data_IF_094421549870
#
_entry.id   IF_094421549870
#
_cell.length_a   1.000
_cell.length_b   1.000
_cell.length_c   1.000
_cell.angle_alpha   90.00
_cell.angle_beta   90.00
_cell.angle_gamma   90.00
#
_symmetry.space_group_name_H-M   'P 1'
#
loop_
_entity.id
_entity.type
_entity.pdbx_description
1 polymer ?
#
# COMPACT_ATOMS: atom_id res chain seq x y z
N UNK A 1 3.21 -17.77 -2.38
CA UNK A 1 2.67 -16.49 -2.10
C UNK A 1 1.35 -16.26 -2.67
N UNK A 2 0.78 -16.36 -3.28
CA UNK A 2 -0.60 -16.00 -3.55
C UNK A 2 -1.67 -17.32 -3.42
N UNK A 3 -1.10 -18.63 -3.10
CA UNK A 3 -1.74 -19.59 -2.57
C UNK A 3 -1.34 -19.98 -1.70
N UNK A 4 -0.12 -18.92 -0.27
CA UNK A 4 -0.16 -18.69 0.91
C UNK A 4 -1.15 -17.80 1.48
N UNK A 5 -1.66 -16.84 0.61
CA UNK A 5 -2.55 -15.93 0.82
C UNK A 5 -4.24 -16.69 0.75
N UNK A 6 -4.37 -17.28 -0.53
CA UNK A 6 -5.56 -18.08 -0.82
C UNK A 6 -5.87 -18.87 0.56
N UNK A 7 -5.38 -19.77 1.05
CA UNK A 7 -5.09 -20.79 2.29
C UNK A 7 -5.40 -19.87 3.75
N UNK A 8 -4.48 -18.70 3.74
CA UNK A 8 -4.79 -17.85 4.91
C UNK A 8 -5.91 -17.07 5.26
N UNK A 9 -6.42 -16.36 3.49
CA UNK A 9 -7.62 -15.97 3.52
C UNK A 9 -8.71 -17.01 3.74
N UNK A 10 -9.15 -17.97 3.15
CA UNK A 10 -10.25 -18.85 2.90
C UNK A 10 -10.61 -19.34 4.28
N UNK A 11 -9.46 -19.39 5.68
CA UNK A 11 -9.52 -19.86 6.71
C UNK A 11 -10.37 -18.08 8.09
N UNK A 12 -10.07 -17.60 7.15
CA UNK A 12 -11.08 -16.04 8.28
C UNK A 12 -12.71 -16.22 7.83
N UNK A 13 -13.18 -15.95 8.57
CA UNK A 13 -14.21 -15.42 8.14
C UNK A 13 -14.22 -13.77 8.04
N UNK A 14 -15.41 -13.35 7.02
CA UNK A 14 -15.35 -12.26 6.86
C UNK A 14 -16.01 -11.67 8.22
N UNK A 15 -16.04 -10.08 8.97
CA UNK A 15 -16.49 -9.36 9.86
C UNK A 15 -16.41 -7.95 9.89
N UNK A 16 -17.54 -7.54 8.98
CA UNK A 16 -17.74 -6.27 8.22
C UNK A 16 -17.51 -4.89 9.63
N UNK A 17 -16.57 -3.84 9.38
CA UNK A 17 -16.59 -2.46 10.13
C UNK A 17 -17.56 -2.09 9.54
N UNK A 18 -17.39 -0.33 10.57
CA UNK A 18 -18.27 1.13 9.68
C UNK A 18 -18.16 1.26 8.70
N UNK A 19 -17.05 1.25 8.18
CA UNK A 19 -16.31 1.47 6.92
C UNK A 19 -16.88 1.23 6.03
N UNK A 20 -16.94 -0.23 5.55
CA UNK A 20 -17.76 -1.07 4.97
C UNK A 20 -19.13 -0.88 4.56
N UNK A 21 -20.08 -0.40 5.47
CA UNK A 21 -21.36 -0.21 4.98
C UNK A 21 -21.65 1.01 4.33
N UNK A 22 -20.57 2.11 4.13
CA UNK A 22 -20.36 3.32 3.60
C UNK A 22 -20.27 2.99 2.02
N UNK A 23 -19.06 2.05 1.57
CA UNK A 23 -18.44 1.49 0.14
C UNK A 23 -19.34 0.26 -0.19
N UNK A 24 -19.96 -0.08 0.51
CA UNK A 24 -20.65 -1.20 0.26
C UNK A 24 -22.47 -0.35 -0.52
N UNK A 25 -22.66 0.42 0.34
CA UNK A 25 -23.80 1.51 0.02
C UNK A 25 -23.45 2.51 -1.50
N UNK A 26 -22.17 2.92 -1.23
CA UNK A 26 -21.56 2.93 -2.78
C UNK A 26 -21.96 2.52 -3.97
N UNK A 27 -21.18 1.39 -3.88
CA UNK A 27 -21.54 0.37 -4.58
C UNK A 27 -23.54 0.09 -5.32
N UNK A 28 -23.95 -0.03 -4.13
CA UNK A 28 -25.14 -0.56 -4.78
C UNK A 28 -25.74 0.84 -5.58
N UNK A 29 -25.43 1.97 -5.00
CA UNK A 29 -25.88 3.32 -5.44
C UNK A 29 -25.28 3.40 -6.69
N UNK A 30 -23.84 2.98 -7.01
CA UNK A 30 -23.34 2.92 -8.42
C UNK A 30 -23.94 2.01 -9.35
N UNK A 31 -24.32 0.69 -8.64
CA UNK A 31 -24.84 -0.50 -9.78
C UNK A 31 -26.62 0.22 -9.74
N UNK A 32 -27.25 0.87 -9.14
CA UNK A 32 -29.12 1.72 -10.31
C UNK A 32 -28.50 2.69 -11.02
N UNK A 33 -27.28 2.85 -11.02
CA UNK A 33 -26.72 4.28 -12.24
C UNK A 33 -26.50 5.49 -11.16
N UNK A 34 -26.81 5.23 -10.36
CA UNK A 34 -26.81 6.75 -9.31
C UNK A 34 -25.12 7.17 -9.01
N UNK A 35 -24.17 7.85 -9.13
CA UNK A 35 -23.22 8.97 -8.91
C UNK A 35 -23.63 9.44 -7.36
N UNK A 36 -23.53 8.87 -6.50
CA UNK A 36 -23.97 9.54 -4.85
C UNK A 36 -22.84 9.86 -4.31
N UNK A 37 -21.93 10.98 -4.06
CA UNK A 37 -21.00 11.18 -3.51
C UNK A 37 -21.45 12.00 -2.16
N UNK A 38 -22.82 12.07 -2.00
CA UNK A 38 -23.14 12.24 -0.72
C UNK A 38 -22.77 11.26 0.64
N UNK A 39 -22.88 10.15 0.25
CA UNK A 39 -22.12 8.61 0.98
C UNK A 39 -20.89 8.98 1.27
N UNK A 40 -20.30 9.17 2.52
CA UNK A 40 -19.01 9.56 2.77
C UNK A 40 -18.23 8.35 2.61
N UNK A 41 -16.71 8.33 1.87
CA UNK A 41 -15.74 7.78 1.70
C UNK A 41 -15.00 7.76 0.36
N UNK A 42 -13.88 8.10 0.66
CA UNK A 42 -12.87 7.34 -0.82
C UNK A 42 -13.19 6.41 -1.38
N UNK A 43 -13.71 6.40 -2.86
CA UNK A 43 -14.24 5.69 -3.36
C UNK A 43 -13.88 4.51 -4.65
N UNK A 44 -12.40 5.08 -4.76
CA UNK A 44 -11.33 5.05 -5.74
C UNK A 44 -11.27 3.34 -6.41
N UNK A 45 -11.34 2.57 -5.38
CA UNK A 45 -11.02 1.09 -5.14
C UNK A 45 -12.58 0.42 -5.43
N UNK A 46 -13.78 1.18 -4.74
CA UNK A 46 -14.93 0.15 -4.49
C UNK A 46 -15.19 0.64 -6.54
N UNK A 47 -15.06 0.88 -7.36
CA UNK A 47 -15.27 1.05 -8.62
C UNK A 47 -15.45 -0.40 -9.24
N UNK A 48 -14.04 -0.96 -8.44
CA UNK A 48 -13.84 -2.88 -9.47
C UNK A 48 -15.21 -3.24 -8.90
N UNK A 49 -15.77 -3.23 -7.82
CA UNK A 49 -16.98 -3.99 -7.26
C UNK A 49 -18.25 -3.98 -8.18
N UNK A 50 -18.30 -3.09 -8.32
CA UNK A 50 -19.78 -3.21 -9.45
C UNK A 50 -19.61 -4.57 -10.44
N UNK A 51 -19.20 -4.39 -11.33
CA UNK A 51 -18.94 -5.41 -12.00
C UNK A 51 -19.48 -7.10 -10.98
N UNK A 52 -18.57 -6.72 -10.35
CA UNK A 52 -19.04 -8.02 -9.62
C UNK A 52 -20.07 -8.15 -8.92
N UNK A 53 -20.62 -6.93 -7.98
CA UNK A 53 -22.12 -7.02 -8.01
C UNK A 53 -23.07 -6.96 -8.83
N UNK A 54 -23.14 -6.35 -10.23
CA UNK A 54 -24.13 -6.96 -10.88
C UNK A 54 -23.93 -8.44 -11.48
N UNK A 55 -22.88 -9.20 -10.96
CA UNK A 55 -23.12 -10.69 -11.43
C UNK A 55 -23.75 -11.70 -9.70
N UNK A 56 -23.51 -10.90 -8.86
CA UNK A 56 -23.50 -11.46 -7.50
C UNK A 56 -24.50 -10.83 -6.61
N UNK A 57 -25.08 -9.93 -6.98
CA UNK A 57 -26.06 -8.99 -6.24
C UNK A 57 -25.54 -9.37 -4.77
N UNK A 58 -24.32 -9.64 -3.81
CA UNK A 58 -23.73 -9.87 -2.98
C UNK A 58 -23.87 -8.36 -1.87
N UNK A 59 -24.26 -8.62 -0.68
CA UNK A 59 -23.88 -7.60 0.25
C UNK A 59 -22.84 -7.50 0.49
N UNK A 60 -21.69 -8.43 0.07
CA UNK A 60 -20.45 -8.24 0.94
C UNK A 60 -19.20 -7.97 -0.48
N UNK A 61 -19.83 -7.04 -1.52
CA UNK A 61 -19.33 -7.08 -2.49
C UNK A 61 -18.08 -6.03 -2.42
N UNK A 62 -18.01 -5.24 -1.54
CA UNK A 62 -16.90 -4.57 -1.17
C UNK A 62 -15.79 -5.02 -0.37
N UNK A 63 -16.51 -5.94 0.26
CA UNK A 63 -15.48 -7.31 1.01
C UNK A 63 -14.61 -7.94 -0.01
N UNK A 64 -15.06 -8.49 -0.73
CA UNK A 64 -15.16 -9.63 -1.67
C UNK A 64 -14.42 -9.21 -3.03
N UNK A 65 -14.31 -7.82 -3.41
CA UNK A 65 -13.34 -7.26 -3.82
C UNK A 65 -12.07 -7.13 -3.90
N UNK A 66 -12.23 -6.52 -1.87
CA UNK A 66 -10.74 -6.53 -1.74
C UNK A 66 -10.08 -7.44 -1.53
N UNK A 67 -10.72 -8.89 -1.21
CA UNK A 67 -10.46 -9.73 -1.02
C UNK A 67 -9.87 -10.22 -2.34
N UNK A 68 -10.17 -10.34 -3.44
CA UNK A 68 -9.75 -10.36 -4.73
C UNK A 68 -8.23 -9.89 -4.92
N UNK A 69 -8.31 -8.33 -4.56
CA UNK A 69 -7.18 -7.80 -4.80
C UNK A 69 -6.36 -8.08 -3.64
N UNK A 70 -6.08 -8.79 -2.54
CA UNK A 70 -5.37 -9.13 -1.67
C UNK A 70 -4.54 -10.63 -2.50
N UNK A 71 -5.61 -11.40 -3.29
CA UNK A 71 -4.75 -12.09 -3.69
C UNK A 71 -3.86 -11.95 -4.66
N UNK A 72 -4.18 -10.73 -5.57
CA UNK A 72 -3.23 -10.66 -6.71
C UNK A 72 -2.12 -9.40 -6.19
N UNK A 73 -2.42 -9.24 -4.63
CA UNK A 73 -1.08 -8.19 -4.31
C UNK A 73 0.44 -8.98 -4.43
N UNK A 74 0.52 -10.32 -4.27
CA UNK A 74 2.24 -10.71 -4.49
C UNK A 74 2.41 -10.50 -5.52
N UNK A 75 1.24 -10.53 -6.68
CA UNK A 75 1.47 -10.18 -8.73
C UNK A 75 2.06 -8.74 -9.26
N UNK A 76 1.00 -7.62 -8.30
CA UNK A 76 1.46 -6.53 -8.73
C UNK A 76 2.69 -6.55 -8.16
N UNK A 77 2.91 -6.69 -7.11
CA UNK A 77 4.31 -6.37 -6.56
C UNK A 77 5.37 -6.82 -7.15
N UNK A 78 5.58 -8.12 -7.57
CA UNK A 78 6.59 -8.64 -8.14
C UNK A 78 6.72 -7.94 -9.60
N UNK A 79 5.31 -7.62 -10.73
CA UNK A 79 5.28 -6.64 -12.05
C UNK A 79 6.26 -5.34 -11.74
N UNK A 80 5.54 -4.80 -10.30
CA UNK A 80 5.71 -2.98 -9.78
C UNK A 80 7.37 -3.00 -9.30
N UNK A 81 8.14 -4.20 -8.75
CA UNK A 81 9.69 -3.99 -8.28
C UNK A 81 10.38 -4.74 -9.51
N UNK A 82 9.88 -5.99 -10.10
CA UNK A 82 10.74 -6.16 -11.44
C UNK A 82 10.97 -4.63 -12.58
N UNK A 83 9.70 -4.10 -12.56
CA UNK A 83 9.86 -3.32 -14.00
C UNK A 83 10.80 -1.79 -13.30
N UNK A 84 10.31 -1.64 -11.79
CA UNK A 84 10.94 -0.57 -11.43
C UNK A 84 12.89 -0.73 -11.28
N UNK A 85 13.32 -1.63 -11.04
CA UNK A 85 14.68 -1.81 -10.69
C UNK A 85 14.97 -2.79 -11.73
N UNK A 86 14.48 -3.30 -12.92
CA UNK A 86 14.47 -4.04 -14.17
C UNK A 86 15.48 -5.37 -13.43
N UNK A 87 14.97 -5.85 -12.49
CA UNK A 87 15.06 -7.43 -11.80
C UNK A 87 14.31 -8.50 -11.00
N UNK A 88 14.72 -8.97 -11.16
CA UNK A 88 13.22 -10.47 -10.84
C UNK A 88 13.83 -10.38 -9.73
N UNK A 89 14.82 -10.55 -9.02
CA UNK A 89 15.16 -10.59 -7.54
C UNK A 89 14.68 -9.35 -6.70
N UNK A 90 14.63 -7.80 -7.23
CA UNK A 90 13.36 -6.76 -6.65
C UNK A 90 12.03 -7.38 -6.52
N UNK A 91 11.52 -7.90 -7.83
CA UNK A 91 10.30 -8.05 -7.69
C UNK A 91 9.71 -9.16 -6.24
N UNK A 92 10.97 -10.27 -6.47
CA UNK A 92 10.50 -11.05 -5.96
C UNK A 92 10.42 -10.65 -4.35
N UNK A 93 11.70 -9.78 -3.67
CA UNK A 93 11.58 -9.23 -2.60
C UNK A 93 10.17 -8.53 -2.48
N UNK A 94 10.04 -7.81 -3.35
CA UNK A 94 9.05 -7.15 -2.67
C UNK A 94 7.79 -7.30 -2.59
N UNK A 95 7.65 -8.56 -3.62
CA UNK A 95 6.50 -9.67 -3.39
C UNK A 95 6.42 -10.42 -2.26
N UNK A 96 7.14 -10.51 -1.60
CA UNK A 96 7.59 -11.14 -0.31
C UNK A 96 6.99 -10.39 0.96
N UNK A 97 8.04 -9.33 0.82
CA UNK A 97 7.39 -8.28 2.13
C UNK A 97 6.14 -8.22 2.14
N UNK A 98 5.31 -7.52 0.53
CA UNK A 98 4.04 -7.09 0.76
C UNK A 98 2.96 -8.53 1.11
N UNK A 99 3.67 -9.67 0.58
CA UNK A 99 2.55 -10.63 1.37
C UNK A 99 2.91 -10.60 2.67
N UNK A 100 3.82 -10.18 3.37
CA UNK A 100 4.32 -10.95 4.67
C UNK A 100 3.45 -9.32 5.52
N UNK A 101 2.61 -8.56 5.11
CA UNK A 101 2.06 -7.30 5.38
C UNK A 101 0.52 -7.74 5.88
N UNK A 102 0.03 -8.41 7.10
CA UNK A 102 -1.26 -8.45 7.18
C UNK A 102 -2.29 -7.67 6.94
N UNK A 103 -1.70 -6.71 7.64
CA UNK A 103 -2.57 -4.86 7.55
C UNK A 103 -2.97 -4.86 6.17
N UNK A 104 -2.22 -4.92 5.22
CA UNK A 104 -2.60 -4.68 3.93
C UNK A 104 -3.46 -5.86 3.06
N UNK A 105 -3.41 -7.25 3.07
CA UNK A 105 -3.70 -8.20 2.60
C UNK A 105 -5.33 -8.48 4.01
N UNK A 106 -5.07 -8.68 4.45
CA UNK A 106 -6.07 -9.72 5.44
C UNK A 106 -6.93 -8.50 6.05
N UNK A 107 -6.58 -7.63 6.20
CA UNK A 107 -7.96 -6.28 7.07
C UNK A 107 -9.11 -6.05 5.68
N UNK A 108 -8.86 -6.71 4.94
CA UNK A 108 -10.15 -6.49 3.80
C UNK A 108 -10.94 -7.02 3.86
N UNK A 109 -10.99 -8.47 4.95
CA UNK A 109 -11.99 -9.39 5.28
C UNK A 109 -13.32 -8.29 6.20
N UNK A 110 -12.72 -7.66 6.41
CA UNK A 110 -13.41 -6.27 7.40
C UNK A 110 -13.64 -4.80 6.62
N UNK A 111 -13.93 -5.14 5.42
CA UNK A 111 -14.56 -4.25 4.23
C UNK A 111 -13.30 -2.67 4.22
N UNK A 112 -12.09 -2.51 4.68
CA UNK A 112 -11.17 -1.75 4.52
C UNK A 112 -10.65 -1.85 3.48
N UNK A 113 -10.22 -0.35 2.56
CA UNK A 113 -9.47 -0.29 0.75
C UNK A 113 -8.11 -0.62 1.04
N UNK A 114 -7.42 -1.11 1.92
CA UNK A 114 -5.59 -1.21 2.03
C UNK A 114 -5.36 -2.02 0.68
N UNK A 115 -6.00 -3.16 0.85
CA UNK A 115 -5.30 -4.05 -0.54
C UNK A 115 -5.69 -3.09 -1.96
N UNK A 116 -6.62 -3.00 -2.26
CA UNK A 116 -7.22 -2.29 -3.35
C UNK A 116 -6.34 -1.33 -3.68
N UNK A 117 -5.96 -0.26 -2.99
CA UNK A 117 -5.41 1.19 -2.80
C UNK A 117 -3.40 0.19 -3.10
N UNK A 118 -3.08 -0.44 -2.19
CA UNK A 118 -1.61 -1.07 -2.63
C UNK A 118 -2.07 -1.68 -4.48
N UNK A 119 -2.91 -2.71 -4.63
CA UNK A 119 -2.92 -2.91 -5.68
C UNK A 119 -3.06 -1.59 -6.98
N UNK A 120 -3.52 -0.62 -6.80
CA UNK A 120 -3.88 0.59 -7.41
C UNK A 120 -2.37 0.65 -7.77
N UNK A 121 -1.33 1.62 -6.71
CA UNK A 121 -0.59 2.41 -6.49
C UNK A 121 0.68 1.43 -7.17
N UNK A 122 0.59 0.07 -6.96
CA UNK A 122 1.99 -0.89 -7.45
C UNK A 122 1.28 -1.18 -9.22
N UNK A 123 0.18 -1.13 -9.27
CA UNK A 123 -0.07 -1.04 -10.80
C UNK A 123 0.32 0.50 -11.63
N UNK A 124 -0.40 1.31 -11.06
CA UNK A 124 0.74 2.40 -11.43
C UNK A 124 1.95 2.86 -11.54
N UNK A 125 2.63 1.94 -10.69
CA UNK A 125 4.21 2.10 -10.90
C UNK A 125 5.03 1.23 -12.21
N UNK A 126 4.33 0.24 -11.86
CA UNK A 126 4.28 -0.86 -13.57
C UNK A 126 4.13 -0.41 -14.57
N UNK A 127 2.62 0.51 -14.72
CA UNK A 127 2.37 0.83 -15.57
C UNK A 127 3.36 2.12 -16.57
N UNK A 128 3.78 2.97 -15.33
CA UNK A 128 4.66 4.12 -15.66
C UNK A 128 5.89 3.55 -16.23
N UNK A 129 6.48 2.83 -15.35
CA UNK A 129 7.72 2.06 -16.05
C UNK A 129 7.40 1.33 -17.03
N UNK A 130 6.48 1.03 -17.83
CA UNK A 130 6.25 0.73 -19.13
C UNK A 130 5.88 1.64 -20.13
N UNK A 131 5.43 3.24 -19.92
CA UNK A 131 5.20 4.54 -20.66
C UNK A 131 3.52 4.44 -20.90
N UNK A 132 3.07 3.43 -19.85
CA UNK A 132 1.55 3.05 -20.32
C UNK A 132 0.50 4.27 -19.80
N UNK A 133 -0.26 5.13 -20.69
CA UNK A 133 -1.68 5.68 -20.15
C UNK A 133 -1.99 5.19 -19.11
N UNK A 134 -2.63 3.75 -19.15
CA UNK A 134 -3.56 2.93 -18.07
C UNK A 134 -2.87 3.87 -16.85
N UNK A 135 -1.64 3.76 -16.08
CA UNK A 135 -1.22 4.21 -15.05
C UNK A 135 -1.55 4.91 -14.22
N UNK A 136 -1.90 5.96 -15.36
CA UNK A 136 -2.83 7.48 -15.12
C UNK A 136 -4.26 6.74 -14.16
N UNK A 137 -5.02 6.15 -14.61
CA UNK A 137 -6.45 5.96 -14.72
C UNK A 137 -6.36 5.34 -12.79
N UNK A 138 -5.01 3.78 -12.98
CA UNK A 138 -4.80 2.83 -11.94
C UNK A 138 -4.10 4.30 -10.44
N UNK A 139 -3.80 5.44 -10.59
CA UNK A 139 -3.04 6.66 -9.97
C UNK A 139 -4.08 7.49 -9.49
N UNK A 140 -5.46 8.03 -10.50
CA UNK A 140 -6.55 8.55 -10.03
C UNK A 140 -7.68 7.99 -9.13
N UNK A 141 -7.65 6.88 -9.35
CA UNK A 141 -8.28 5.65 -8.27
C UNK A 141 -7.34 4.93 -7.52
N UNK A 142 -6.30 5.29 -7.43
CA UNK A 142 -5.68 5.41 -5.72
C UNK A 142 -5.89 6.62 -4.99
N UNK A 143 -5.47 7.84 -5.61
CA UNK A 143 -5.95 8.83 -5.10
C UNK A 143 -7.08 9.30 -4.42
N UNK A 144 -8.35 8.44 -5.23
CA UNK A 144 -9.78 8.57 -5.03
C UNK A 144 -9.96 7.46 -3.96
N UNK A 145 -8.94 6.22 -3.69
CA UNK A 145 -8.91 5.20 -2.44
C UNK A 145 -8.27 6.15 -0.92
N UNK A 146 -7.86 6.53 -1.23
CA UNK A 146 -6.69 7.44 0.03
C UNK A 146 -6.05 8.77 -0.92
N UNK A 147 -6.18 9.50 -1.06
CA UNK A 147 -5.29 10.99 -0.98
C UNK A 147 -4.32 11.33 -1.32
N UNK A 148 -3.71 10.17 -0.18
CA UNK A 148 -2.03 10.07 0.02
C UNK A 148 -1.04 9.37 -0.89
N UNK A 149 -1.91 8.77 -1.93
CA UNK A 149 -1.36 8.27 -2.95
C UNK A 149 -0.30 9.15 -4.02
N UNK A 150 -1.57 10.17 -3.88
CA UNK A 150 -0.77 11.54 -4.79
C UNK A 150 0.90 11.95 -4.36
N UNK A 151 1.88 11.16 -3.33
CA UNK A 151 2.89 10.65 -3.13
C UNK A 151 4.20 10.07 -4.14
N UNK A 152 2.97 9.33 -5.03
CA UNK A 152 3.18 8.71 -6.48
C UNK A 152 3.78 9.55 -7.34
N UNK A 153 3.38 11.13 -7.28
CA UNK A 153 3.21 12.07 -8.49
C UNK A 153 5.06 11.98 -8.86
N UNK A 154 5.81 12.55 -8.11
CA UNK A 154 7.43 12.39 -8.36
C UNK A 154 7.28 11.33 -9.21
N UNK A 155 7.32 10.05 -9.04
CA UNK A 155 7.82 8.85 -10.13
C UNK A 155 7.44 8.90 -11.01
N UNK A 156 5.63 8.96 -11.45
CA UNK A 156 5.26 9.69 -12.72
C UNK A 156 5.85 10.48 -13.67
N UNK A 157 5.87 11.80 -12.86
CA UNK A 157 6.73 12.56 -13.48
C UNK A 157 7.97 12.23 -13.85
N UNK A 158 9.19 11.27 -13.29
CA UNK A 158 10.55 10.55 -14.03
C UNK A 158 10.20 10.28 -14.91
N UNK A 159 9.36 9.03 -15.00
CA UNK A 159 9.33 8.03 -15.55
C UNK A 159 8.73 7.80 -16.78
N UNK A 160 7.83 9.68 -16.92
CA UNK A 160 7.57 9.66 -18.16
C UNK A 160 7.78 9.17 -19.18
N UNK A 161 7.73 9.10 -21.03
CA UNK A 161 7.90 8.94 -22.47
C UNK A 161 9.17 9.83 -22.19
N UNK A 162 10.42 9.71 -22.54
CA UNK A 162 11.30 10.27 -22.98
C UNK A 162 11.10 10.84 -24.98
N UNK A 163 10.40 10.19 -25.02
CA UNK A 163 10.22 10.41 -26.52
C UNK A 163 9.09 10.62 -27.30
N UNK A 164 8.29 11.01 -28.38
CA UNK A 164 7.03 11.83 -28.88
C UNK A 164 6.52 12.97 -28.20
N UNK A 165 5.45 13.49 -28.89
CA UNK A 165 4.85 14.20 -28.91
C UNK A 165 4.41 15.13 -27.05
N UNK A 166 4.98 16.67 -26.64
CA UNK A 166 5.13 16.78 -25.21
C UNK A 166 4.00 16.55 -24.46
N UNK A 167 3.13 16.67 -24.95
CA UNK A 167 1.33 16.35 -24.06
C UNK A 167 1.06 14.59 -23.96
N UNK A 168 1.56 13.81 -24.62
CA UNK A 168 1.69 12.32 -25.09
C UNK A 168 2.48 12.10 -23.94
N UNK A 169 3.95 12.34 -23.50
CA UNK A 169 4.72 11.88 -22.27
C UNK A 169 3.46 12.26 -21.00
N UNK A 170 3.20 13.68 -20.77
CA UNK A 170 2.54 13.60 -19.35
C UNK A 170 1.01 12.58 -19.20
N UNK A 171 0.35 11.68 -20.60
CA UNK A 171 -0.82 11.23 -20.31
C UNK A 171 -1.32 10.97 -19.41
N UNK A 172 -0.11 10.21 -18.89
CA UNK A 172 -0.58 8.82 -17.13
C UNK A 172 -0.58 10.16 -16.21
N UNK A 173 0.13 11.16 -16.01
CA UNK A 173 -0.07 12.50 -15.11
C UNK A 173 -1.29 13.01 -15.15
N UNK A 174 -1.84 13.62 -16.60
CA UNK A 174 -3.01 14.59 -16.67
C UNK A 174 -4.22 13.51 -16.57
N UNK A 175 -4.35 12.15 -16.85
CA UNK A 175 -5.34 11.47 -16.58
C UNK A 175 -5.51 11.17 -15.25
N UNK A 176 -4.15 10.71 -14.34
CA UNK A 176 -4.59 10.45 -12.82
C UNK A 176 -4.83 11.89 -12.02
N UNK A 177 -4.37 12.99 -12.33
CA UNK A 177 -4.93 14.32 -11.65
C UNK A 177 -6.13 14.35 -12.19
N UNK A 178 -7.06 14.48 -13.33
CA UNK A 178 -7.98 14.35 -13.69
C UNK A 178 -9.27 13.84 -13.07
N UNK A 179 -9.10 12.71 -12.65
CA UNK A 179 -9.89 11.71 -11.98
C UNK A 179 -10.53 12.19 -11.24
N UNK A 180 -9.38 12.68 -9.76
CA UNK A 180 -9.80 12.81 -8.95
C UNK A 180 -10.22 14.07 -8.41
N UNK A 181 -9.91 15.49 -9.29
CA UNK A 181 -10.28 16.88 -9.92
C UNK A 181 -11.80 16.52 -10.27
N UNK A 182 -11.99 15.65 -10.84
CA UNK A 182 -13.57 15.79 -11.67
C UNK A 182 -14.30 15.15 -10.50
N UNK A 183 -14.41 14.27 -9.65
CA UNK A 183 -14.26 13.79 -8.37
C UNK A 183 -14.97 14.61 -7.53
N UNK A 184 -13.87 15.52 -7.56
CA UNK A 184 -13.91 16.62 -6.23
C UNK A 184 -15.19 17.57 -6.41
N UNK A 185 -15.13 17.76 -8.08
CA UNK A 185 -16.03 19.19 -8.92
C UNK A 185 -17.51 18.56 -8.74
N UNK A 186 -17.30 17.61 -8.40
CA UNK A 186 -19.13 16.60 -8.97
C UNK A 186 -19.42 16.40 -7.77
N UNK A 187 -18.41 16.16 -6.27
CA UNK A 187 -18.89 15.94 -4.98
C UNK A 187 -19.38 17.24 -4.71
N UNK A 188 -18.80 18.32 -4.76
CA UNK A 188 -19.11 19.43 -4.39
C UNK A 188 -20.19 20.14 -4.88
N UNK A 189 -20.75 19.86 -6.55
CA UNK A 189 -21.46 20.18 -6.80
C UNK A 189 -22.94 19.19 -6.48
N UNK A 190 -22.68 18.37 -5.89
CA UNK A 190 -24.25 17.48 -5.14
C UNK A 190 -24.29 17.85 -3.89
N UNK A 191 -23.05 18.09 -3.02
CA UNK A 191 -23.50 18.23 -1.57
C UNK A 191 -23.54 19.63 -1.34
N UNK A 192 -22.37 20.22 -1.98
CA UNK A 192 -22.17 21.60 -1.85
C UNK A 192 -20.69 21.99 -0.98
N UNK A 193 -19.86 20.73 -0.41
CA UNK A 193 -18.68 20.52 -0.13
C UNK A 193 -18.01 19.50 -0.23
N UNK A 194 -16.63 19.05 0.09
CA UNK A 194 -15.66 18.06 0.15
C UNK A 194 -16.63 16.92 1.33
N UNK A 195 -16.70 15.85 1.27
CA UNK A 195 -16.45 14.88 2.29
C UNK A 195 -15.26 14.45 2.64
N UNK A 196 -14.72 14.56 3.31
CA UNK A 196 -13.31 13.64 3.54
C UNK A 196 -13.16 12.66 4.26
N UNK A 197 -13.03 11.43 3.16
CA UNK A 197 -13.25 10.07 3.81
C UNK A 197 -14.83 9.39 4.60
N UNK A 198 -14.33 8.90 5.54
CA UNK A 198 -15.73 8.09 6.04
C UNK A 198 -15.85 8.90 7.12
N UNK A 199 -15.56 9.98 7.53
CA UNK A 199 -15.75 11.20 8.14
C UNK A 199 -16.72 12.60 7.76
N UNK A 200 -17.68 12.37 7.54
CA UNK A 200 -18.71 13.42 7.71
C UNK A 200 -18.62 14.55 8.00
N UNK A 201 -18.25 15.12 9.05
CA UNK A 201 -17.80 16.01 9.89
C UNK A 201 -16.24 16.59 9.22
N UNK A 202 -15.71 16.18 8.32
CA UNK A 202 -14.67 17.14 8.36
C UNK A 202 -14.84 17.00 6.45
N UNK A 203 -14.34 18.49 6.25
CA UNK A 203 -14.41 19.12 4.77
C UNK A 203 -13.08 19.72 4.54
N UNK A 204 -13.43 20.08 3.52
CA UNK A 204 -12.37 21.35 2.87
C UNK A 204 -11.73 22.01 3.74
N UNK A 205 -12.44 22.52 4.55
CA UNK A 205 -11.98 23.73 5.44
C UNK A 205 -11.97 23.63 7.02
N UNK A 206 -12.57 21.99 7.64
CA UNK A 206 -12.24 21.45 8.72
C UNK A 206 -10.83 20.63 8.50
N UNK A 207 -10.46 20.25 7.40
CA UNK A 207 -9.69 18.79 7.55
C UNK A 207 -8.14 19.54 7.75
N UNK A 208 -7.95 20.92 7.87
CA UNK A 208 -6.41 21.74 8.32
C UNK A 208 -6.51 21.41 9.94
N UNK A 209 -5.46 20.81 10.24
CA UNK A 209 -5.66 20.64 11.84
C UNK A 209 -5.34 22.03 12.97
N UNK A 210 -4.95 22.37 11.84
CA UNK A 210 -3.72 24.09 12.65
C UNK A 210 -2.14 23.28 12.92
N UNK A 211 -1.16 24.27 13.34
CA UNK A 211 -0.11 24.53 13.24
C UNK A 211 0.84 23.49 14.45
N UNK A 212 -0.05 23.72 15.43
CA UNK A 212 0.13 23.10 16.74
C UNK A 212 0.21 21.20 16.58
N UNK A 213 -0.92 21.30 15.99
CA UNK A 213 -1.04 19.57 15.77
C UNK A 213 -0.16 18.78 14.96
N UNK A 214 -0.27 20.01 13.27
CA UNK A 214 0.96 19.33 12.65
C UNK A 214 2.02 18.99 13.45
N UNK A 215 3.20 19.95 14.14
CA UNK A 215 4.02 20.42 15.28
C UNK A 215 4.47 18.96 15.84
N UNK A 216 3.08 18.69 16.66
CA UNK A 216 2.59 17.65 17.54
C UNK A 216 2.82 16.03 16.68
N UNK A 217 2.24 15.78 15.75
CA UNK A 217 2.04 15.01 14.78
C UNK A 217 3.77 14.34 13.82
N UNK A 218 4.52 15.39 14.06
CA UNK A 218 6.01 15.60 13.34
C UNK A 218 6.80 15.42 13.88
N UNK A 219 6.46 15.25 15.62
CA UNK A 219 7.23 14.93 16.57
C UNK A 219 6.83 13.74 16.84
N UNK A 220 5.58 13.05 16.89
CA UNK A 220 5.35 11.43 16.82
C UNK A 220 5.37 10.53 15.63
N UNK A 221 5.68 11.36 14.53
CA UNK A 221 6.51 11.00 13.18
C UNK A 221 7.59 9.96 13.50
N UNK A 222 8.47 10.34 14.15
CA UNK A 222 9.54 9.44 14.80
C UNK A 222 8.98 8.07 15.33
N UNK A 223 8.04 8.58 16.19
CA UNK A 223 8.17 7.58 17.04
C UNK A 223 7.12 6.82 16.20
N UNK A 224 6.51 7.15 15.34
CA UNK A 224 5.34 5.95 14.65
C UNK A 224 5.77 5.22 13.48
N UNK A 225 7.28 5.98 12.85
CA UNK A 225 8.15 5.46 11.92
C UNK A 225 8.93 4.00 12.42
N UNK A 226 9.44 4.36 13.92
CA UNK A 226 10.30 3.13 14.42
C UNK A 226 9.91 2.59 15.58
N UNK A 227 8.41 2.36 15.91
CA UNK A 227 7.58 1.98 16.86
C UNK A 227 7.43 0.51 16.58
N UNK A 228 7.91 -0.46 17.33
CA UNK A 228 8.23 -1.87 17.20
C UNK A 228 6.51 -2.48 17.84
N UNK A 229 5.37 -2.55 17.15
CA UNK A 229 4.40 -3.44 17.23
C UNK A 229 4.01 -2.73 18.68
N UNK A 230 2.80 -1.82 18.24
CA UNK A 230 1.77 -1.85 18.57
C UNK A 230 1.53 -1.54 20.16
N UNK A 231 2.38 -1.53 20.79
CA UNK A 231 2.91 -0.59 22.39
C UNK A 231 2.78 0.77 22.58
N UNK A 232 1.59 1.02 22.41
CA UNK A 232 1.32 2.63 22.95
C UNK A 232 0.92 2.42 23.81
N UNK A 233 1.86 3.52 25.23
CA UNK A 233 1.08 4.07 26.36
C UNK A 233 0.31 5.52 26.25
N UNK A 234 -0.84 5.46 26.98
CA UNK A 234 -1.94 5.93 27.12
C UNK A 234 -1.95 7.60 26.57
N UNK A 235 -2.51 7.70 25.50
CA UNK A 235 -3.02 8.79 24.74
C UNK A 235 -3.35 10.00 25.04
N UNK A 236 -2.58 10.89 24.91
CA UNK A 236 -2.98 12.61 24.83
C UNK A 236 -3.51 12.79 23.36
N UNK A 237 -3.30 12.25 22.16
CA UNK A 237 -3.40 12.39 20.89
C UNK A 237 -4.30 11.93 19.95
N UNK A 238 -5.60 11.05 20.63
CA UNK A 238 -6.34 10.55 20.18
C UNK A 238 -5.57 9.04 18.93
N UNK A 239 -4.56 8.82 19.02
CA UNK A 239 -3.45 7.34 18.44
C UNK A 239 -3.88 6.25 19.23
N UNK A 240 -4.98 5.71 19.24
CA UNK A 240 -4.79 4.04 19.49
C UNK A 240 -3.75 3.39 19.34
N UNK A 241 -3.78 1.88 19.39
CA UNK A 241 -2.47 0.84 18.82
C UNK A 241 -2.65 0.56 17.70
N UNK A 242 -3.88 0.87 17.02
CA UNK A 242 -4.01 0.78 15.79
C UNK A 242 -3.52 1.44 14.35
N UNK A 243 -2.76 2.54 14.98
CA UNK A 243 -2.15 3.83 14.40
C UNK A 243 -0.52 4.02 13.91
N UNK A 244 -0.17 2.42 14.40
CA UNK A 244 1.32 2.45 14.06
C UNK A 244 1.99 1.80 12.60
N UNK A 245 2.71 1.71 12.24
CA UNK A 245 3.11 1.16 10.62
C UNK A 245 3.12 -0.15 11.19
N UNK A 246 2.18 -0.70 10.11
CA UNK A 246 1.81 -2.23 9.33
C UNK A 246 2.98 -2.72 8.67
N UNK A 247 4.04 -2.25 9.05
CA UNK A 247 5.66 -3.13 8.35
C UNK A 247 6.39 -3.64 9.67
N UNK A 248 7.63 -3.41 8.96
CA UNK A 248 8.64 -3.35 10.00
C UNK A 248 9.47 -2.14 10.05
N UNK A 249 9.77 -1.67 11.02
CA UNK A 249 10.82 -0.55 11.50
C UNK A 249 12.31 -0.79 10.86
N UNK A 250 12.34 -2.13 10.38
CA UNK A 250 13.81 -2.47 9.88
C UNK A 250 13.59 -2.14 8.45
N UNK A 251 12.65 -2.59 7.71
CA UNK A 251 12.30 -1.96 6.10
C UNK A 251 12.36 -0.36 6.37
N UNK A 252 11.55 0.77 7.22
CA UNK A 252 11.75 1.78 7.36
C UNK A 252 13.11 2.27 7.70
N UNK A 253 14.07 2.00 8.57
CA UNK A 253 15.15 1.91 8.79
C UNK A 253 16.43 1.71 7.53
N UNK A 254 16.35 1.11 6.81
CA UNK A 254 16.97 0.43 5.78
C UNK A 254 16.73 1.36 4.61
N UNK A 255 15.42 1.60 4.29
CA UNK A 255 14.86 2.80 3.32
C UNK A 255 15.28 4.11 3.65
N UNK A 256 15.38 4.42 4.44
CA UNK A 256 15.79 5.60 5.59
C UNK A 256 17.47 5.42 4.78
N UNK A 257 18.52 4.87 5.79
CA UNK A 257 19.51 4.69 5.00
C UNK A 257 20.39 4.41 3.73
N UNK A 258 19.30 4.19 3.27
CA UNK A 258 19.11 4.02 1.61
C UNK A 258 19.04 5.70 1.29
N UNK A 259 18.34 6.28 1.78
CA UNK A 259 18.31 7.91 1.49
C UNK A 259 19.63 8.72 1.71
N UNK A 260 19.77 8.13 2.89
CA UNK A 260 21.59 8.80 3.66
C UNK A 260 23.06 8.64 2.72
N UNK A 261 22.91 7.72 2.19
CA UNK A 261 23.54 7.01 1.24
C UNK A 261 23.46 7.01 -0.50
N UNK A 262 22.87 7.70 -0.73
CA UNK A 262 22.37 7.56 -2.43
C UNK A 262 23.06 7.53 -3.67
N UNK A 263 24.86 7.35 -3.26
CA UNK A 263 25.35 6.81 -4.26
C UNK A 263 25.90 5.62 -3.73
N UNK A 264 25.67 5.28 -2.89
CA UNK A 264 26.09 3.57 -2.64
C UNK A 264 24.74 2.57 -2.74
N UNK A 265 23.33 3.12 -3.23
CA UNK A 265 22.29 2.59 -3.41
C UNK A 265 21.31 2.68 -4.61
N UNK A 266 21.48 3.99 -4.91
CA UNK A 266 21.03 4.58 -6.56
C UNK A 266 21.88 4.52 -7.56
N UNK A 267 22.36 3.81 -8.36
CA UNK A 267 23.48 3.92 -9.43
C UNK A 267 22.68 4.71 -10.37
N UNK A 268 21.20 4.81 -10.21
CA UNK A 268 20.46 5.67 -11.13
C UNK A 268 19.79 6.83 -10.31
N UNK A 269 20.56 7.73 -10.21
CA UNK A 269 20.42 9.31 -9.70
C UNK A 269 18.90 9.65 -9.66
N UNK A 270 18.48 9.17 -10.79
CA UNK A 270 16.97 9.91 -11.00
C UNK A 270 15.47 8.97 -10.42
N UNK A 271 16.61 7.95 -10.12
CA UNK A 271 15.03 7.15 -9.36
C UNK A 271 15.43 7.61 -7.35
N UNK A 272 15.99 8.16 -6.87
CA UNK A 272 16.39 8.57 -5.78
C UNK A 272 15.50 9.56 -5.74
N UNK A 273 15.41 10.97 -6.38
CA UNK A 273 14.87 11.67 -5.99
C UNK A 273 13.15 11.83 -5.78
N UNK A 274 12.44 11.27 -6.59
CA UNK A 274 11.20 10.42 -6.58
C UNK A 274 10.63 9.72 -5.60
N UNK A 275 11.61 8.62 -5.17
CA UNK A 275 11.24 7.84 -3.76
C UNK A 275 11.47 8.83 -3.04
N UNK A 276 12.50 9.51 -2.91
CA UNK A 276 13.03 10.67 -1.15
C UNK A 276 11.37 11.85 -1.32
N UNK A 277 10.83 12.39 -2.16
CA UNK A 277 10.46 13.03 -2.17
C UNK A 277 8.80 12.68 -2.40
N UNK A 278 8.78 11.58 -3.08
CA UNK A 278 7.57 10.87 -3.00
C UNK A 278 7.23 10.56 -1.36
N UNK A 279 8.07 9.76 -0.39
CA UNK A 279 7.92 9.56 0.96
C UNK A 279 7.98 10.77 1.49
N UNK A 280 8.56 11.94 1.62
CA UNK A 280 8.31 12.90 2.26
C UNK A 280 7.00 13.88 2.29
N UNK A 281 6.36 13.63 0.28
CA UNK A 281 5.27 13.77 0.65
C UNK A 281 4.37 12.91 1.50
N UNK A 282 4.24 11.81 1.14
CA UNK A 282 3.51 10.73 1.47
C UNK A 282 3.54 10.44 3.42
N UNK A 283 4.40 11.23 4.06
CA UNK A 283 4.48 11.44 5.69
C UNK A 283 3.61 12.90 5.92
N UNK A 284 4.56 13.70 5.16
CA UNK A 284 3.93 14.89 5.26
C UNK A 284 2.73 15.47 5.06
N UNK A 285 2.10 14.87 4.20
CA UNK A 285 0.45 15.01 3.92
C UNK A 285 -0.63 14.59 5.48
N UNK A 286 0.45 13.33 5.80
CA UNK A 286 -0.92 12.75 6.93
C UNK A 286 -0.35 13.76 8.26
N UNK A 287 0.79 14.01 8.89
CA UNK A 287 1.14 15.27 9.56
C UNK A 287 0.58 16.38 9.41
N UNK A 288 -0.10 17.10 7.95
CA UNK A 288 -0.93 18.36 7.81
C UNK A 288 -2.29 18.04 8.02
N UNK A 289 -2.63 17.04 7.14
CA UNK A 289 -4.27 16.83 7.09
C UNK A 289 -5.14 15.91 8.21
N UNK A 290 -4.28 14.77 8.89
CA UNK A 290 -4.62 13.89 10.16
C UNK A 290 -4.05 13.19 11.37
N UNK A 291 -4.65 13.24 12.18
CA UNK A 291 -3.63 12.11 12.87
C UNK A 291 -2.89 11.09 12.59
N UNK A 292 -1.59 11.05 12.42
CA UNK A 292 -0.56 9.98 12.43
C UNK A 292 -1.26 9.10 12.21
N UNK A 293 -1.73 8.51 11.11
CA UNK A 293 -2.18 7.02 11.01
C UNK A 293 -2.31 6.54 9.82
N UNK A 294 -1.40 4.87 10.08
CA UNK A 294 -0.60 4.11 9.28
C UNK A 294 -1.20 4.15 7.74
N UNK A 295 -2.62 4.29 8.14
CA UNK A 295 -3.82 4.08 6.81
C UNK A 295 -3.69 4.77 6.05
N UNK A 296 -3.26 5.87 6.44
CA UNK A 296 -2.71 7.16 5.32
C UNK A 296 -1.08 7.00 5.05
N UNK A 297 -0.31 6.60 5.76
CA UNK A 297 1.29 6.83 5.37
C UNK A 297 1.75 5.38 4.14
N UNK A 298 0.82 4.86 3.96
CA UNK A 298 0.82 3.52 2.83
C UNK A 298 1.61 3.96 1.60
N UNK A 299 1.51 4.65 1.09
CA UNK A 299 2.14 5.58 0.09
C UNK A 299 4.06 6.16 0.12
N UNK A 300 3.76 6.27 1.36
CA UNK A 300 5.38 6.92 1.94
C UNK A 300 6.03 5.37 2.34
N UNK A 301 5.39 4.91 3.13
CA UNK A 301 5.38 3.28 3.38
C UNK A 301 6.24 2.78 2.36
N UNK A 302 5.27 2.79 1.23
CA UNK A 302 5.57 1.92 0.05
C UNK A 302 6.61 2.06 -0.73
N UNK A 303 7.04 3.70 -0.64
CA UNK A 303 8.11 4.35 -1.30
C UNK A 303 9.52 4.04 -0.74
N UNK A 304 9.64 4.05 0.98
CA UNK A 304 10.50 3.40 1.70
C UNK A 304 10.64 2.05 1.49
N UNK A 305 10.00 1.18 1.55
CA UNK A 305 10.71 -0.36 1.16
C UNK A 305 11.12 -0.52 0.16
N UNK A 306 10.56 0.63 -1.17
CA UNK A 306 11.43 0.01 -2.37
C UNK A 306 12.38 0.99 -2.05
N UNK A 307 13.05 1.98 -1.44
CA UNK A 307 14.34 2.56 -1.65
C UNK A 307 15.38 1.33 -0.85
N UNK A 308 14.41 0.74 0.25
CA UNK A 308 15.02 -0.71 1.07
C UNK A 308 15.40 -1.22 0.21
N UNK A 309 15.18 -1.91 -1.02
CA UNK A 309 15.03 -2.81 -1.81
C UNK A 309 16.92 -3.17 -2.46
N UNK A 310 17.01 -1.90 -3.11
CA UNK A 310 18.98 -2.13 -3.05
C UNK A 310 19.87 -2.13 -1.98
N UNK A 311 19.26 -1.73 -0.88
CA UNK A 311 19.89 -2.21 0.42
C UNK A 311 20.21 -3.55 1.11
N UNK A 312 18.94 -4.17 0.72
CA UNK A 312 18.73 -5.87 1.24
C UNK A 312 19.44 -6.61 0.26
N UNK A 313 19.35 -6.15 -1.07
CA UNK A 313 20.37 -6.95 -2.17
C UNK A 313 22.04 -6.58 -2.01
N UNK A 314 22.28 -5.45 -1.48
CA UNK A 314 23.34 -5.18 -1.35
C UNK A 314 24.24 -5.90 0.03
N UNK A 315 23.30 -6.54 0.82
CA UNK A 315 23.53 -6.72 2.35
C UNK A 315 22.18 -7.77 2.63
N UNK A 316 22.42 -8.92 1.96
CA UNK A 316 21.43 -10.14 2.02
C UNK A 316 21.05 -10.42 3.94
N UNK A 317 22.31 -10.66 4.21
CA UNK A 317 22.46 -10.96 5.68
C UNK A 317 21.22 -10.17 6.44
N UNK A 318 20.47 -8.73 5.82
CA UNK A 318 19.28 -8.36 6.27
C UNK A 318 17.60 -8.82 6.07
N UNK A 319 17.98 -9.67 5.10
CA UNK A 319 16.57 -10.73 4.45
C UNK A 319 16.14 -11.30 5.92
N UNK A 320 16.70 -11.86 6.85
CA UNK A 320 16.08 -12.82 7.85
C UNK A 320 15.69 -12.12 8.61
N UNK A 321 16.36 -10.66 9.11
CA UNK A 321 15.45 -9.84 10.15
C UNK A 321 14.25 -8.94 9.70
N UNK A 322 14.43 -8.72 8.40
CA UNK A 322 13.31 -8.31 8.13
C UNK A 322 11.97 -9.24 7.84
N UNK A 323 12.20 -10.52 7.39
CA UNK A 323 10.87 -11.51 7.44
C UNK A 323 10.44 -11.92 9.07
N UNK A 324 11.96 -11.94 9.70
CA UNK A 324 11.45 -12.49 11.37
C UNK A 324 10.34 -11.31 12.25
N UNK A 325 11.14 -10.19 11.81
CA UNK A 325 9.90 -8.64 12.09
C UNK A 325 8.62 -8.69 11.45
N UNK A 326 8.52 -9.30 10.07
CA UNK A 326 7.42 -9.35 9.46
C UNK A 326 6.53 -10.20 9.98
N UNK A 327 7.16 -11.57 10.39
CA UNK A 327 6.60 -12.40 11.55
C UNK A 327 5.87 -12.17 12.42
N UNK A 328 6.44 -11.56 13.05
CA UNK A 328 5.30 -10.78 14.52
C UNK A 328 4.52 -10.25 13.87
N UNK A 329 4.71 -9.47 12.85
CA UNK A 329 3.37 -8.56 12.21
C UNK A 329 2.01 -9.60 11.85
N UNK A 330 2.28 -10.74 11.61
CA UNK A 330 1.69 -12.03 11.53
C UNK A 330 0.82 -12.24 12.44
N UNK A 331 1.94 -12.55 13.56
CA UNK A 331 1.54 -12.90 15.13
C UNK A 331 0.86 -11.85 15.16
N UNK A 332 1.12 -10.71 15.52
CA UNK A 332 0.69 -9.80 16.21
C UNK A 332 -1.15 -9.72 15.83
N UNK A 333 -0.87 -9.71 14.63
CA UNK A 333 -2.82 -9.47 13.50
C UNK A 333 -3.45 -10.82 14.21
N UNK A 334 -2.92 -11.90 14.09
CA UNK A 334 -3.14 -13.25 14.76
C UNK A 334 -3.46 -12.71 16.21
N UNK A 335 -2.87 -12.15 16.70
CA UNK A 335 -3.23 -12.43 18.77
C UNK A 335 -4.53 -11.19 18.59
N UNK A 336 -4.25 -9.91 17.99
CA UNK A 336 -5.65 -8.88 17.79
C UNK A 336 -6.73 -9.31 16.86
N UNK A 337 -6.89 -10.39 16.67
CA UNK A 337 -8.14 -10.51 15.33
C UNK A 337 -8.44 -11.69 15.29
N UNK A 338 -7.62 -12.78 15.96
CA UNK A 338 -8.25 -14.00 16.26
C UNK A 338 -9.47 -14.22 16.45
N UNK A 339 -10.24 -13.70 17.79
CA UNK A 339 -11.47 -13.68 17.93
C UNK A 339 -12.28 -13.15 16.99
N UNK A 340 -12.64 -11.86 16.73
CA UNK A 340 -13.09 -11.20 15.34
C UNK A 340 -13.05 -11.87 13.95
N UNK A 341 -12.11 -12.52 13.58
CA UNK A 341 -11.94 -13.17 12.46
C UNK A 341 -11.81 -14.93 12.20
N UNK A 342 -12.06 -14.92 13.79
CA UNK A 342 -12.12 -16.63 13.64
C UNK A 342 -10.53 -17.13 13.23
N UNK A 343 -9.57 -17.08 13.22
CA UNK A 343 -8.27 -16.99 13.31
C UNK A 343 -7.54 -18.73 13.50
N UNK A 344 -7.67 -19.24 12.23
CA UNK A 344 -7.30 -20.54 12.97
C UNK A 344 -5.35 -21.03 12.43
N UNK A 345 -5.02 -22.45 12.77
CA UNK A 345 -3.67 -22.20 12.23
C UNK A 345 -3.44 -22.31 11.02
N UNK A 346 -4.54 -22.04 10.23
CA UNK A 346 -3.84 -22.08 8.56
C UNK A 346 -3.72 -20.67 7.89
N UNK A 347 -4.12 -20.18 9.17
CA UNK A 347 -4.11 -18.24 8.85
C UNK A 347 -2.50 -18.18 8.68
N UNK A 348 -1.24 -18.76 9.33
CA UNK A 348 0.05 -18.46 8.98
C UNK A 348 0.11 -19.01 7.84
N UNK A 349 -0.23 -19.88 6.86
CA UNK A 349 0.31 -20.35 5.86
C UNK A 349 0.82 -19.07 5.24
N UNK A 350 0.69 -18.15 4.64
CA UNK A 350 1.09 -17.03 3.80
C UNK A 350 2.61 -17.05 3.97
N UNK A 351 3.02 -16.56 5.51
CA UNK A 351 4.58 -16.27 6.09
C UNK A 351 5.09 -18.28 5.72
N UNK A 352 4.48 -18.88 6.00
CA UNK A 352 5.63 -20.67 5.53
C UNK A 352 5.51 -20.56 4.10
N UNK A 353 4.73 -20.27 3.47
CA UNK A 353 4.80 -20.14 2.19
C UNK A 353 6.49 -19.17 1.33
N UNK A 354 6.12 -17.99 2.26
CA UNK A 354 7.10 -16.98 1.83
C UNK A 354 8.48 -17.38 2.14
N UNK A 355 8.56 -18.49 3.59
CA UNK A 355 10.20 -18.74 4.00
C UNK A 355 9.96 -19.42 3.29
N UNK A 356 9.74 -20.82 2.41
CA UNK A 356 9.77 -21.80 1.60
C UNK A 356 10.25 -21.63 0.46
N UNK A 357 9.66 -20.65 -0.01
CA UNK A 357 10.59 -19.73 -1.19
C UNK A 357 11.67 -19.05 -1.01
N UNK A 358 12.09 -18.24 -0.08
CA UNK A 358 13.01 -17.92 0.85
C UNK A 358 14.02 -18.54 0.78
N UNK A 359 13.95 -19.93 1.48
CA UNK A 359 15.16 -20.77 1.64
C UNK A 359 15.70 -22.05 0.25
N UNK A 360 14.74 -22.32 -0.58
CA UNK A 360 14.54 -22.76 -2.06
C UNK A 360 15.65 -21.20 -2.45
N UNK A 361 15.45 -20.58 -2.27
CA UNK A 361 16.82 -19.29 -3.02
C UNK A 361 17.79 -19.06 -1.95
N UNK A 362 17.68 -19.04 -1.11
CA UNK A 362 19.11 -19.09 -0.15
C UNK A 362 19.53 -20.55 -1.14
N UNK A 363 19.25 -21.57 -0.94
CA UNK A 363 19.99 -23.04 -1.34
C UNK A 363 20.12 -22.58 -2.35
N UNK A 364 19.84 -22.29 -3.89
CA UNK A 364 20.35 -22.02 -5.18
C UNK A 364 21.24 -21.40 -5.14
N UNK A 365 21.19 -20.04 -4.34
CA UNK A 365 22.29 -18.95 -4.56
C UNK A 365 23.55 -19.20 -3.29
N UNK A 366 23.58 -19.92 -2.49
CA UNK A 366 24.91 -19.77 -1.98
C UNK A 366 25.29 -21.60 -1.36
N UNK A 367 24.11 -22.58 -1.60
CA UNK A 367 24.62 -23.79 -1.55
C UNK A 367 24.65 -24.73 -2.68
N UNK A 368 24.31 -24.09 -3.61
CA UNK A 368 24.36 -24.50 -5.09
C UNK A 368 25.10 -23.98 -5.88
N UNK A 369 25.79 -23.15 -5.81
CA UNK A 369 26.97 -22.30 -6.36
C UNK A 369 28.48 -23.00 -5.53
N UNK A 370 28.44 -23.11 -4.43
CA UNK A 370 29.40 -24.06 -3.91
C UNK A 370 29.69 -25.04 -4.35
N UNK A 371 28.68 -25.73 -4.72
CA UNK A 371 28.91 -27.28 -5.36
C UNK A 371 29.33 -26.83 -6.61
N UNK A 372 28.72 -26.17 -7.62
CA UNK A 372 29.47 -26.28 -9.02
C UNK A 372 30.83 -25.42 -9.51
N UNK A 373 31.80 -24.60 -7.46
CA UNK A 373 32.98 -24.34 -7.97
C UNK A 373 33.71 -25.76 -7.47
N UNK A 374 33.07 -26.58 -6.60
CA UNK A 374 33.75 -28.15 -6.22
C UNK A 374 33.93 -28.93 -7.63
N UNK A 375 32.81 -29.03 -8.17
CA UNK A 375 33.18 -30.31 -9.29
C UNK A 375 34.03 -29.26 -10.33
N UNK A 376 34.59 -28.52 -10.43
CA UNK A 376 34.95 -27.75 -11.30
C UNK A 376 36.84 -27.64 -10.92
N UNK A 377 37.26 -28.55 -9.72
CA UNK A 377 38.33 -28.70 -9.30
C UNK A 377 38.82 -30.20 -8.76
#
# INVERSE_FOLDING_TARGET
MTLGLIVSLLATTPSPDRDFFFYQAFIEKLASGEFDFSIPGFHGSNVFALPWYWITSSEFAAIEIQLFFALILPLCAYLAGKALFDSKWHGLMLAGIITMMPFVSVISKIGYTSSGLFVLMLLTIYGVCRGRWWAGVTFGLAILTKPFALALLPLLWIKRPTEGKKLLRYQALLVGISIPVLYVIVQYLQVGHVIVGVHPELNESTVWQGPMKVLMNLAYALQVLFSVHNYHYPNPGGTGHENLLHTTPILMFLGLFAFLAPSKFFPDRKLFFPLFIGAAIGFGMNAIVATMNEYYMQAGMLLVILAALPVLKKYPLWIPFVLATLHFQWFYFYLAFSERLQLGLLFCAAPVVVDLIFLVWIYEHFLGSSKAQNSLN
#
